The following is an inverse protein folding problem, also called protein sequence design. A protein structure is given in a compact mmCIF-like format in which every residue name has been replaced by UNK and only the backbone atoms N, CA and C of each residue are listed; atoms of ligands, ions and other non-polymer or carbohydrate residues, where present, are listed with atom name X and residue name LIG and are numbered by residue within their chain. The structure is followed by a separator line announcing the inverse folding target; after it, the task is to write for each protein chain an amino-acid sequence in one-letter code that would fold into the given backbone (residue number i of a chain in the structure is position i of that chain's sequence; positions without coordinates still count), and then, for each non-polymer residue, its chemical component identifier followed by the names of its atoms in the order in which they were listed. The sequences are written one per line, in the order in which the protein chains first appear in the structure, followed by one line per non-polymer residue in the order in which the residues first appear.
data_IF_570053328402
#
_entry.id   IF_570053328402
#
_cell.length_a   1.000
_cell.length_b   1.000
_cell.length_c   1.000
_cell.angle_alpha   90.00
_cell.angle_beta   90.00
_cell.angle_gamma   90.00
#
_symmetry.space_group_name_H-M   'P 1'
#
loop_
_entity.id
_entity.type
_entity.pdbx_description
1 polymer ?
#
# COMPACT_ATOMS: atom_id res chain seq x y z
N UNK A 1 25.08 9.91 -10.08
CA UNK A 1 23.81 9.68 -9.50
C UNK A 1 22.82 10.29 -10.13
N UNK A 2 22.73 11.54 -10.40
CA UNK A 2 21.64 12.74 -10.45
C UNK A 2 21.33 12.75 -11.97
N UNK A 3 22.93 12.86 -12.69
CA UNK A 3 23.06 13.45 -14.19
C UNK A 3 22.74 12.22 -14.99
N UNK A 4 22.70 10.66 -14.55
CA UNK A 4 22.22 10.09 -15.47
C UNK A 4 20.19 9.49 -14.65
N UNK A 5 19.64 9.92 -13.39
CA UNK A 5 18.29 10.47 -13.57
C UNK A 5 17.79 10.98 -14.40
N UNK A 6 18.46 12.25 -14.84
CA UNK A 6 18.55 13.70 -14.90
C UNK A 6 18.01 13.00 -16.72
N UNK A 7 19.11 12.30 -17.33
CA UNK A 7 19.25 11.80 -18.79
C UNK A 7 18.03 11.05 -18.80
N UNK A 8 17.79 10.21 -18.00
CA UNK A 8 16.49 8.86 -18.13
C UNK A 8 15.27 9.69 -18.59
N UNK A 9 15.16 10.81 -17.25
CA UNK A 9 13.74 11.76 -17.43
C UNK A 9 13.28 12.56 -18.70
N UNK A 10 14.49 12.88 -19.11
CA UNK A 10 14.79 13.42 -21.01
C UNK A 10 14.18 12.62 -21.43
N UNK A 11 13.70 11.18 -21.67
CA UNK A 11 14.02 10.27 -22.39
C UNK A 11 12.02 9.57 -22.33
N UNK A 12 11.49 10.02 -21.23
CA UNK A 12 10.32 9.54 -20.38
C UNK A 12 9.41 10.63 -19.87
N UNK A 13 8.34 11.25 -20.18
CA UNK A 13 7.77 11.87 -19.60
C UNK A 13 7.29 11.72 -18.31
N UNK A 14 7.15 10.21 -17.94
CA UNK A 14 6.25 9.83 -16.73
C UNK A 14 6.89 9.69 -15.58
N UNK A 15 8.77 9.72 -16.10
CA UNK A 15 9.63 9.61 -15.05
C UNK A 15 9.94 11.03 -15.00
N UNK A 16 9.76 11.88 -15.93
CA UNK A 16 10.35 12.89 -15.39
C UNK A 16 9.05 13.86 -14.16
N UNK A 17 8.34 13.47 -14.56
CA UNK A 17 7.10 14.38 -13.75
C UNK A 17 7.16 13.08 -12.72
N UNK A 18 7.33 12.17 -12.62
CA UNK A 18 7.19 11.15 -11.17
C UNK A 18 8.99 11.58 -10.33
N UNK A 19 9.80 12.18 -10.65
CA UNK A 19 10.79 12.62 -10.05
C UNK A 19 10.95 14.40 -10.01
N UNK A 20 10.19 14.59 -10.52
CA UNK A 20 9.80 16.57 -10.29
C UNK A 20 8.73 16.21 -9.10
N UNK A 21 7.75 15.45 -9.21
CA UNK A 21 6.82 15.35 -7.91
C UNK A 21 7.32 15.14 -6.53
N UNK A 22 8.26 13.64 -6.97
CA UNK A 22 8.49 13.25 -5.64
C UNK A 22 9.62 14.37 -5.15
N UNK A 23 10.12 15.37 -5.66
CA UNK A 23 11.10 16.16 -5.24
C UNK A 23 10.64 17.23 -4.36
N UNK A 24 9.14 17.69 -4.91
CA UNK A 24 8.28 18.48 -4.71
C UNK A 24 7.69 17.84 -3.36
N UNK A 25 7.40 16.82 -3.32
CA UNK A 25 6.59 15.92 -2.08
C UNK A 25 7.67 15.73 -0.86
N UNK A 26 8.67 15.08 -0.90
CA UNK A 26 9.75 14.97 0.17
C UNK A 26 10.65 16.71 0.42
N UNK A 27 10.52 17.38 -0.34
CA UNK A 27 11.57 18.36 -0.17
C UNK A 27 12.86 18.47 -0.42
N UNK A 28 13.14 17.13 -1.20
CA UNK A 28 14.20 16.79 -1.81
C UNK A 28 15.27 17.60 -2.64
N UNK A 29 16.60 18.24 -2.08
CA UNK A 29 17.35 19.07 -3.47
C UNK A 29 17.73 18.42 -4.91
N UNK A 30 17.28 16.94 -4.55
CA UNK A 30 18.29 16.11 -5.96
C UNK A 30 17.19 14.72 -6.16
N UNK A 31 17.23 14.27 -7.65
CA UNK A 31 16.60 12.98 -7.63
C UNK A 31 17.36 11.95 -7.00
N UNK A 32 18.30 11.78 -6.51
CA UNK A 32 19.20 10.91 -6.08
C UNK A 32 18.91 11.21 -4.50
N UNK A 33 18.83 12.61 -3.60
CA UNK A 33 17.94 12.89 -2.90
C UNK A 33 16.74 12.12 -1.95
N UNK A 34 15.73 12.63 -3.65
CA UNK A 34 14.60 12.19 -3.61
C UNK A 34 14.23 10.47 -3.58
N UNK A 35 15.44 9.58 -3.85
CA UNK A 35 15.40 8.58 -4.11
C UNK A 35 15.62 7.96 -2.52
N UNK A 36 16.89 8.30 -2.09
CA UNK A 36 17.05 8.48 -0.97
C UNK A 36 16.28 8.30 0.59
N UNK A 37 15.32 9.57 0.11
CA UNK A 37 14.32 9.74 1.32
C UNK A 37 13.33 8.79 1.19
N UNK A 38 12.69 8.61 -0.49
CA UNK A 38 12.12 7.18 -0.54
C UNK A 38 12.60 6.00 0.01
N UNK A 39 13.72 5.67 0.39
CA UNK A 39 14.26 4.50 0.70
C UNK A 39 13.77 4.39 2.36
N UNK A 40 13.83 5.74 3.20
CA UNK A 40 13.35 5.29 4.45
C UNK A 40 11.97 5.10 4.96
N UNK A 41 11.28 5.09 3.79
CA UNK A 41 9.72 4.94 4.06
C UNK A 41 9.23 3.58 3.99
N UNK A 42 9.45 2.77 5.02
CA UNK A 42 9.08 1.30 5.40
C UNK A 42 8.15 1.14 6.67
N UNK A 43 7.66 0.36 6.33
CA UNK A 43 6.43 0.05 7.86
C UNK A 43 7.34 -1.56 8.31
N UNK A 44 8.42 -1.94 7.73
CA UNK A 44 8.96 -3.39 8.33
C UNK A 44 9.90 -3.32 9.65
N UNK A 45 9.68 -2.33 10.20
CA UNK A 45 10.28 -2.55 11.74
C UNK A 45 8.97 -1.97 12.79
N UNK A 46 7.84 -1.72 12.06
CA UNK A 46 6.60 -1.25 12.72
C UNK A 46 5.75 -2.47 12.39
N UNK A 47 5.62 -2.70 11.42
CA UNK A 47 4.20 -3.40 11.12
C UNK A 47 3.80 -4.61 12.34
N UNK A 48 4.62 -5.36 12.92
CA UNK A 48 4.24 -6.04 14.41
C UNK A 48 3.82 -5.40 15.54
N UNK A 49 3.61 -3.55 15.46
CA UNK A 49 3.31 -2.84 16.73
C UNK A 49 1.68 -3.19 16.70
N UNK A 50 0.97 -3.29 15.42
CA UNK A 50 -0.34 -3.63 14.81
C UNK A 50 -0.95 -4.43 15.83
N UNK A 51 -1.82 -4.15 16.50
CA UNK A 51 -2.89 -5.10 17.36
C UNK A 51 -4.17 -5.42 17.02
N UNK A 52 -4.60 -4.61 15.59
CA UNK A 52 -5.96 -4.15 15.22
C UNK A 52 -6.27 -5.32 14.18
N UNK A 53 -7.53 -5.28 13.68
CA UNK A 53 -7.87 -6.10 12.76
C UNK A 53 -7.37 -5.42 11.18
N UNK A 54 -7.07 -5.53 10.24
CA UNK A 54 -6.57 -5.17 9.16
C UNK A 54 -7.10 -6.01 7.74
N UNK A 55 -7.39 -4.98 7.04
CA UNK A 55 -7.88 -5.25 5.95
C UNK A 55 -6.53 -4.93 5.03
N UNK A 56 -5.43 -5.64 4.59
CA UNK A 56 -4.79 -5.65 3.22
C UNK A 56 -5.04 -6.08 1.94
N UNK A 57 -5.47 -4.92 1.13
CA UNK A 57 -5.59 -5.00 -0.45
C UNK A 57 -4.53 -4.56 -1.31
N UNK A 58 -4.29 -5.66 -2.53
CA UNK A 58 -3.64 -5.71 -3.29
C UNK A 58 -4.21 -5.74 -5.03
N UNK A 59 -3.16 -5.54 -5.93
CA UNK A 59 -3.99 -5.92 -6.97
C UNK A 59 -2.86 -6.47 -8.07
N UNK A 60 -3.22 -7.18 -8.70
CA UNK A 60 -2.62 -8.02 -9.51
C UNK A 60 -1.73 -7.39 -10.83
N UNK A 61 -2.05 -6.33 -11.20
CA UNK A 61 -1.35 -5.74 -12.19
C UNK A 61 -1.07 -4.64 -11.77
N UNK A 62 -0.83 -3.95 -10.53
CA UNK A 62 -0.47 -2.98 -10.35
C UNK A 62 1.05 -2.81 -11.08
N UNK A 63 1.09 -1.64 -11.55
CA UNK A 63 2.08 -1.34 -12.27
C UNK A 63 3.41 -0.58 -11.47
N UNK A 64 2.80 0.26 -10.35
CA UNK A 64 3.53 0.67 -9.71
C UNK A 64 4.32 0.73 -8.38
N UNK A 65 3.28 -0.81 -7.65
CA UNK A 65 3.77 -1.67 -6.34
C UNK A 65 3.95 -3.03 -7.22
N UNK A 66 5.18 -3.75 -6.77
CA UNK A 66 5.41 -5.05 -7.12
C UNK A 66 4.49 -6.11 -6.56
N UNK A 67 3.75 -6.93 -7.02
CA UNK A 67 2.95 -7.89 -6.36
C UNK A 67 3.74 -8.68 -4.92
N UNK A 68 4.87 -8.81 -5.19
CA UNK A 68 6.01 -9.25 -4.45
C UNK A 68 5.93 -8.79 -3.24
N UNK A 69 5.55 -7.80 -3.43
CA UNK A 69 5.48 -6.34 -1.80
C UNK A 69 4.36 -6.58 -1.06
N UNK A 70 3.03 -7.04 -1.57
CA UNK A 70 1.55 -7.74 -1.01
C UNK A 70 1.81 -8.76 -0.18
N UNK A 71 2.54 -9.64 -0.65
CA UNK A 71 2.60 -10.80 0.19
C UNK A 71 3.59 -10.75 1.07
N UNK A 72 4.81 -9.85 1.13
CA UNK A 72 5.76 -9.45 2.00
C UNK A 72 5.45 -8.78 3.22
N UNK A 73 4.71 -7.68 3.02
CA UNK A 73 3.48 -7.26 4.01
C UNK A 73 3.28 -7.65 4.64
N UNK A 74 2.13 -8.79 4.09
CA UNK A 74 1.19 -9.79 4.99
C UNK A 74 2.39 -10.59 6.20
N UNK A 75 3.50 -11.11 5.48
CA UNK A 75 4.56 -11.61 6.45
C UNK A 75 4.90 -10.83 7.72
N UNK A 76 4.95 -9.25 7.74
CA UNK A 76 5.51 -8.60 8.56
C UNK A 76 4.24 -8.08 9.77
N UNK A 77 3.14 -8.72 9.24
CA UNK A 77 1.64 -8.14 9.99
C UNK A 77 1.81 -9.47 10.95
N UNK A 78 2.45 -9.81 11.80
CA UNK A 78 2.81 -10.66 13.44
C UNK A 78 1.57 -10.30 14.08
N UNK A 79 1.35 -9.63 15.00
CA UNK A 79 0.42 -9.03 15.93
C UNK A 79 -0.94 -8.76 15.85
N UNK A 80 -1.50 -8.36 14.56
CA UNK A 80 -2.62 -8.03 14.15
C UNK A 80 -4.06 -9.09 14.81
N UNK A 81 -4.73 -8.85 14.99
CA UNK A 81 -5.87 -9.52 15.79
C UNK A 81 -6.47 -10.31 14.68
N UNK A 82 -6.73 -10.29 13.40
CA UNK A 82 -7.50 -10.77 12.41
C UNK A 82 -6.07 -9.81 11.09
N UNK A 83 -6.34 -10.49 10.46
CA UNK A 83 -5.63 -10.29 8.80
C UNK A 83 -6.68 -10.54 7.88
N UNK A 84 -7.23 -9.70 7.15
CA UNK A 84 -7.65 -10.27 5.99
C UNK A 84 -7.23 -9.52 4.61
N UNK A 85 -6.96 -10.84 3.88
CA UNK A 85 -5.75 -10.10 2.54
C UNK A 85 -6.89 -10.23 1.42
N UNK A 86 -6.98 -8.94 1.07
CA UNK A 86 -7.46 -9.38 -0.73
C UNK A 86 -7.00 -9.29 -1.85
N UNK A 87 -6.52 -9.86 -2.83
CA UNK A 87 -6.30 -9.61 -3.62
C UNK A 87 -6.85 -9.40 -5.40
N UNK A 88 -7.11 -8.43 -5.69
CA UNK A 88 -7.47 -8.45 -7.23
C UNK A 88 -7.19 -8.48 -8.17
N UNK A 89 -8.13 -9.31 -9.23
CA UNK A 89 -7.77 -9.89 -10.10
C UNK A 89 -8.29 -9.05 -11.47
N UNK A 90 -7.59 -9.69 -12.43
CA UNK A 90 -8.17 -8.89 -14.10
C UNK A 90 -9.69 -9.21 -14.60
N UNK A 91 -10.03 -10.77 -13.97
CA UNK A 91 -11.61 -10.94 -13.71
C UNK A 91 -12.42 -10.22 -13.31
N UNK A 92 -12.61 -9.33 -12.24
CA UNK A 92 -12.88 -8.27 -11.64
C UNK A 92 -12.78 -7.10 -12.38
N UNK A 93 -11.90 -6.83 -13.36
CA UNK A 93 -11.50 -4.98 -13.65
C UNK A 93 -10.73 -4.61 -12.48
N UNK A 94 -10.86 -4.78 -11.67
CA UNK A 94 -10.16 -4.47 -10.36
C UNK A 94 -8.74 -4.60 -9.69
N UNK A 95 -7.58 -5.11 -10.96
CA UNK A 95 -5.92 -5.48 -11.04
C UNK A 95 -5.60 -4.01 -11.02
N UNK A 96 -6.00 -2.79 -11.87
CA UNK A 96 -5.10 -2.41 -11.86
C UNK A 96 -4.63 -1.54 -10.55
N UNK A 97 -3.77 -0.75 -9.93
CA UNK A 97 -3.11 0.36 -8.97
C UNK A 97 -4.88 1.05 -8.55
N UNK A 98 -4.60 1.17 -7.04
CA UNK A 98 -5.78 1.77 -6.48
C UNK A 98 -7.32 1.16 -6.82
N UNK A 99 -7.37 -0.27 -7.91
CA UNK A 99 -8.57 -0.96 -8.18
C UNK A 99 -9.17 0.07 -9.13
N UNK A 100 -8.91 1.02 -10.03
CA UNK A 100 -9.70 1.92 -10.49
C UNK A 100 -10.04 1.78 -12.13
N UNK A 101 -9.86 0.37 -12.29
CA UNK A 101 -11.10 -0.04 -13.34
C UNK A 101 -12.15 -0.40 -12.86
N UNK A 102 -12.41 -1.12 -11.40
CA UNK A 102 -13.63 -1.23 -11.22
C UNK A 102 -13.89 -0.77 -9.21
N UNK A 103 -13.61 1.01 -9.21
CA UNK A 103 -13.51 1.55 -7.44
C UNK A 103 -14.13 1.42 -6.58
N UNK A 104 -15.96 0.81 -7.77
CA UNK A 104 -16.76 0.25 -7.01
C UNK A 104 -16.82 -1.06 -6.37
N UNK A 105 -16.34 -1.96 -6.82
CA UNK A 105 -15.86 -3.18 -6.09
C UNK A 105 -15.42 -3.11 -5.18
N UNK A 106 -13.92 -1.91 -5.36
CA UNK A 106 -13.31 -1.85 -4.24
C UNK A 106 -13.33 -1.63 -2.65
N UNK A 107 -14.36 -0.53 -3.06
CA UNK A 107 -15.60 0.48 -1.82
C UNK A 107 -15.91 -0.52 -1.47
N UNK A 108 -16.99 -1.18 -1.90
CA UNK A 108 -17.97 -2.39 -1.63
C UNK A 108 -17.38 -3.69 -0.37
N UNK A 109 -15.65 -3.88 -0.81
CA UNK A 109 -15.00 -4.61 0.01
C UNK A 109 -14.68 -4.01 1.17
N UNK A 110 -14.28 -2.55 1.09
CA UNK A 110 -13.95 -2.26 2.30
C UNK A 110 -15.05 -1.80 2.91
N UNK A 111 -15.94 -1.45 2.99
CA UNK A 111 -17.50 -1.09 3.23
C UNK A 111 -17.70 -2.02 4.18
N UNK A 112 -17.54 -3.35 3.79
CA UNK A 112 -18.73 -4.64 3.86
C UNK A 112 -18.02 -5.32 5.01
N UNK A 113 -16.45 -5.41 5.12
CA UNK A 113 -15.34 -5.10 6.15
C UNK A 113 -15.14 -4.76 7.47
N UNK A 114 -15.52 -3.44 7.15
CA UNK A 114 -15.70 -2.27 8.04
C UNK A 114 -16.85 -2.43 9.05
N UNK A 115 -17.75 -2.72 8.26
CA UNK A 115 -18.80 -3.03 9.21
C UNK A 115 -19.17 -4.63 9.80
N UNK A 116 -18.69 -5.86 9.29
CA UNK A 116 -18.56 -6.70 9.54
C UNK A 116 -17.96 -6.59 10.75
N UNK A 117 -16.27 -6.28 10.46
CA UNK A 117 -15.34 -5.76 12.00
C UNK A 117 -16.04 -5.04 13.03
N UNK A 118 -16.60 -4.25 13.08
CA UNK A 118 -17.72 -3.67 14.00
C UNK A 118 -19.03 -4.75 14.67
N UNK A 119 -19.14 -5.39 14.07
CA UNK A 119 -20.26 -6.42 14.48
C UNK A 119 -19.53 -7.17 15.73
N UNK A 120 -18.37 -7.78 14.28
CA UNK A 120 -17.89 -8.95 15.44
C UNK A 120 -16.70 -8.39 17.06
N UNK A 121 -16.32 -6.95 17.13
CA UNK A 121 -16.01 -6.30 18.06
C UNK A 121 -16.81 -5.99 19.18
N UNK A 122 -18.07 -5.63 18.79
CA UNK A 122 -19.21 -5.52 19.38
C UNK A 122 -20.24 -6.97 20.18
N UNK A 123 -19.81 -8.00 19.29
CA UNK A 123 -20.47 -9.21 20.14
C UNK A 123 -19.39 -9.82 21.13
N UNK A 124 -18.06 -9.21 20.88
CA UNK A 124 -17.19 -9.91 21.90
C UNK A 124 -16.79 -8.93 22.67
N UNK A 125 -17.67 -8.64 24.12
CA UNK A 125 -17.18 -7.56 25.17
C UNK A 125 -15.65 -8.16 25.60
N UNK A 126 -14.88 -7.02 25.87
CA UNK A 126 -13.78 -7.97 26.24
C UNK A 126 -13.39 -8.84 27.45
N UNK A 127 -12.83 -9.97 27.28
CA UNK A 127 -13.03 -11.20 27.85
C UNK A 127 -11.27 -11.08 27.93
N UNK A 128 -10.78 -10.18 28.85
CA UNK A 128 -9.40 -10.57 29.39
C UNK A 128 -9.17 -9.34 30.19
N UNK A 129 -9.42 -8.98 31.47
CA UNK A 129 -8.99 -8.39 32.69
C UNK A 129 -8.95 -9.27 33.71
N UNK A 130 -8.75 -10.41 34.02
CA UNK A 130 -8.00 -10.85 35.10
C UNK A 130 -6.81 -10.47 35.66
#
# INVERSE_FOLDING_TARGET
MNRLLERAATRDETLAWAIAHGRHVSGAASAYDYLKWAQTISTRDVSHLLKQDVLLLGAQEDHLIPLAQFYSQQQTLTNVRSLTARLFTSREHASSHCQVGNTGLSLDVIINWVMESKRQTEEQPAHGAI
#
